data_IF_907994770603
#
_entry.id   IF_907994770603
#
_cell.length_a   1.000
_cell.length_b   1.000
_cell.length_c   1.000
_cell.angle_alpha   90.00
_cell.angle_beta   90.00
_cell.angle_gamma   90.00
#
_symmetry.space_group_name_H-M   'P 1'
#
loop_
_entity.id
_entity.type
_entity.pdbx_description
1 polymer ?
#
# COMPACT_ATOMS: atom_id res chain seq x y z
N UNK A 1 -1.84 15.03 8.55
CA UNK A 1 -2.22 14.19 7.72
C UNK A 1 -1.53 13.17 7.55
N UNK A 2 -1.56 12.48 6.30
CA UNK A 2 -0.92 11.68 5.75
C UNK A 2 0.11 12.13 4.89
N UNK A 3 1.20 11.22 5.12
CA UNK A 3 2.66 11.42 4.22
C UNK A 3 2.20 10.75 2.31
N UNK A 4 2.24 11.49 1.40
CA UNK A 4 1.74 11.08 0.33
C UNK A 4 2.72 10.00 -0.33
N UNK A 5 4.25 10.48 -0.21
CA UNK A 5 5.22 9.51 -0.72
C UNK A 5 4.85 8.00 0.47
N UNK A 6 4.10 7.80 1.22
CA UNK A 6 3.60 6.30 1.92
C UNK A 6 2.17 6.00 1.39
N UNK A 7 1.76 6.51 0.47
CA UNK A 7 0.97 6.09 0.31
C UNK A 7 0.78 5.49 -1.80
N UNK A 8 0.33 3.81 -2.12
CA UNK A 8 0.49 3.46 -3.37
C UNK A 8 -0.66 4.25 -4.28
N UNK A 9 -0.46 4.94 -5.47
CA UNK A 9 -1.45 5.78 -6.09
C UNK A 9 -1.02 4.22 -7.42
N UNK A 10 -2.58 3.35 -7.68
CA UNK A 10 -2.42 2.74 -8.50
C UNK A 10 -3.95 3.00 -9.39
N UNK A 11 -3.76 3.11 -10.72
CA UNK A 11 -4.80 3.24 -11.60
C UNK A 11 -5.41 2.14 -12.20
N UNK A 12 -6.65 1.71 -11.49
CA UNK A 12 -7.56 0.59 -11.44
C UNK A 12 -8.47 0.72 -12.20
N UNK A 13 -8.91 -0.55 -13.32
CA UNK A 13 -10.84 -0.56 -13.22
C UNK A 13 -11.44 -2.04 -12.40
N UNK A 14 -12.09 -1.47 -11.70
CA UNK A 14 -12.65 -2.27 -11.18
C UNK A 14 -14.06 -3.61 -11.16
N UNK A 15 -14.13 -2.40 -12.87
CA UNK A 15 -15.58 -3.40 -13.18
C UNK A 15 -14.55 -4.66 -14.47
N UNK A 16 -13.39 -4.16 -15.12
CA UNK A 16 -12.80 -5.36 -15.99
C UNK A 16 -11.29 -5.92 -15.31
N UNK A 17 -11.21 -5.22 -14.18
CA UNK A 17 -9.80 -5.72 -13.71
C UNK A 17 -8.92 -5.88 -13.74
N UNK A 18 -8.68 -4.34 -14.70
CA UNK A 18 -7.09 -3.56 -15.22
C UNK A 18 -6.37 -3.55 -13.64
N UNK A 19 -5.23 -3.98 -13.43
CA UNK A 19 -4.21 -3.52 -12.47
C UNK A 19 -4.89 -3.96 -11.32
N UNK A 20 -5.84 -5.26 -10.64
CA UNK A 20 -6.15 -5.14 -9.45
C UNK A 20 -5.17 -6.66 -9.47
N UNK A 21 -5.27 -7.80 -10.45
CA UNK A 21 -4.68 -8.88 -9.84
C UNK A 21 -3.46 -8.83 -10.70
N UNK A 22 -3.35 -8.12 -12.07
CA UNK A 22 -2.82 -8.46 -13.11
C UNK A 22 -2.62 -7.49 -13.93
N UNK A 23 -1.21 -7.08 -14.45
CA UNK A 23 -0.82 -5.69 -15.03
C UNK A 23 -2.13 -5.67 -16.34
N UNK A 24 -2.40 -4.71 -16.42
CA UNK A 24 -2.97 -4.23 -17.44
C UNK A 24 -2.31 -3.76 -19.13
N UNK A 25 -2.47 -4.35 -20.06
CA UNK A 25 -1.69 -3.98 -21.03
C UNK A 25 -2.28 -2.59 -21.67
N UNK A 26 -3.98 -2.44 -20.90
CA UNK A 26 -4.16 -1.23 -21.50
C UNK A 26 -3.89 0.12 -21.03
N UNK A 27 -3.16 0.07 -20.39
CA UNK A 27 -2.04 0.98 -19.27
C UNK A 27 -0.72 1.30 -20.03
N UNK A 28 -0.02 1.37 -21.15
CA UNK A 28 1.45 1.58 -21.12
C UNK A 28 2.25 2.41 -20.52
N UNK A 29 1.41 3.79 -20.37
CA UNK A 29 2.31 4.60 -19.70
C UNK A 29 2.24 4.21 -18.58
N UNK A 30 1.81 3.33 -17.51
CA UNK A 30 1.83 3.33 -16.32
C UNK A 30 3.13 2.24 -15.91
N UNK A 31 3.94 3.12 -15.12
CA UNK A 31 5.41 2.10 -14.96
C UNK A 31 5.22 0.90 -13.59
N UNK A 32 4.16 1.78 -12.82
CA UNK A 32 4.37 1.32 -11.17
C UNK A 32 3.83 2.40 -10.54
N UNK A 33 3.49 2.07 -9.25
CA UNK A 33 3.28 2.63 -8.15
C UNK A 33 4.74 2.59 -7.18
N UNK A 34 5.19 3.39 -6.37
CA UNK A 34 5.92 3.45 -5.26
C UNK A 34 5.96 4.17 -4.16
N UNK A 35 6.25 3.33 -2.77
CA UNK A 35 5.94 4.02 -1.60
C UNK A 35 7.29 4.07 -0.74
N UNK A 36 7.45 5.07 -0.19
CA UNK A 36 8.43 5.06 0.61
C UNK A 36 8.17 5.15 2.12
N UNK A 37 8.46 4.72 2.62
CA UNK A 37 8.55 4.37 4.40
C UNK A 37 9.20 4.44 4.72
N UNK A 38 9.35 4.55 6.27
CA UNK A 38 10.63 4.47 7.05
C UNK A 38 11.46 3.06 7.12
N UNK A 39 10.25 1.87 6.84
CA UNK A 39 11.06 0.35 6.41
C UNK A 39 11.69 0.24 5.51
N UNK A 40 11.75 1.26 3.96
CA UNK A 40 12.01 0.99 2.73
C UNK A 40 11.59 1.61 2.26
N UNK A 41 11.63 1.75 0.92
CA UNK A 41 11.27 1.81 -0.49
C UNK A 41 10.17 0.05 -1.26
N UNK A 42 9.11 0.37 -1.14
CA UNK A 42 8.46 -0.58 -2.69
C UNK A 42 7.86 -0.43 -3.63
N UNK A 43 7.82 -0.95 -4.59
CA UNK A 43 7.44 -0.65 -5.71
C UNK A 43 6.59 -1.67 -6.52
N UNK A 44 5.37 -1.11 -7.59
CA UNK A 44 4.69 -2.78 -7.78
C UNK A 44 3.46 -2.04 -8.75
N UNK A 45 3.18 -3.02 -9.49
CA UNK A 45 2.14 -2.44 -10.25
C UNK A 45 0.53 -2.95 -10.38
N UNK A 46 0.42 -3.61 -9.36
CA UNK A 46 -0.91 -3.96 -9.55
C UNK A 46 -1.36 -3.46 -8.10
N UNK A 47 -2.82 -3.69 -7.36
CA UNK A 47 -3.45 -3.45 -6.25
C UNK A 47 -2.89 -4.33 -5.25
N UNK A 48 -2.91 -5.81 -6.20
CA UNK A 48 -2.41 -6.82 -5.00
C UNK A 48 -1.32 -6.49 -4.31
N UNK A 49 -0.21 -6.35 -5.09
CA UNK A 49 0.99 -5.84 -4.76
C UNK A 49 1.06 -4.71 -3.28
N UNK A 50 0.41 -3.70 -3.80
CA UNK A 50 -0.10 -2.30 -3.11
C UNK A 50 -0.72 -3.36 -1.16
N UNK A 51 -1.30 -3.74 -1.41
CA UNK A 51 -2.35 -4.22 -0.52
C UNK A 51 -0.88 -5.26 0.72
N UNK A 52 -0.21 -6.32 -0.14
CA UNK A 52 0.99 -7.16 0.01
C UNK A 52 2.29 -6.33 0.82
N UNK A 53 2.63 -5.10 0.30
CA UNK A 53 3.22 -3.94 0.89
C UNK A 53 2.77 -3.46 1.76
N UNK A 54 1.30 -3.70 2.97
CA UNK A 54 1.46 -3.19 3.83
C UNK A 54 1.52 -3.65 5.44
N UNK A 55 2.60 -2.62 5.99
CA UNK A 55 3.26 -3.25 7.08
C UNK A 55 2.43 -3.76 8.55
N UNK A 56 2.75 -4.82 8.87
CA UNK A 56 1.82 -5.57 9.70
C UNK A 56 1.78 -4.36 11.04
N UNK A 57 0.46 -4.26 11.76
CA UNK A 57 0.61 -3.11 12.67
C UNK A 57 1.80 -3.13 13.90
N UNK A 58 2.17 -2.18 14.27
CA UNK A 58 3.37 -2.23 15.03
C UNK A 58 2.52 -2.73 16.46
N UNK A 59 2.93 -3.73 17.46
CA UNK A 59 2.81 -4.04 18.51
C UNK A 59 2.87 -2.96 19.49
N UNK A 60 1.60 -2.47 20.20
CA UNK A 60 2.03 -1.37 21.24
C UNK A 60 2.71 -1.80 22.59
N UNK A 61 4.34 -1.88 22.09
CA UNK A 61 5.09 -2.13 22.94
C UNK A 61 5.68 -0.74 23.73
N UNK A 62 6.11 -0.16 22.30
CA UNK A 62 6.61 0.86 22.99
C UNK A 62 5.92 2.45 22.98
N UNK A 63 4.69 2.04 23.08
CA UNK A 63 3.30 3.01 23.96
C UNK A 63 3.42 2.53 25.53
N UNK A 64 3.10 3.87 25.87
CA UNK A 64 3.41 4.01 27.67
C UNK A 64 1.94 3.04 27.89
N UNK A 65 2.37 1.99 29.04
CA UNK A 65 0.84 1.09 29.63
C UNK A 65 -0.69 1.71 29.50
N UNK A 66 -1.03 1.03 29.15
CA UNK A 66 -2.71 1.88 29.50
C UNK A 66 -4.03 0.14 29.67
N UNK A 67 -4.06 0.05 31.32
CA UNK A 67 -5.10 -0.79 31.57
C UNK A 67 -6.11 -0.66 31.55
N UNK A 68 -7.40 -0.30 30.65
CA UNK A 68 -8.81 -0.27 31.06
C UNK A 68 -8.80 -1.36 32.51
N UNK A 69 -9.70 -0.71 33.70
CA UNK A 69 -10.19 -1.31 34.91
C UNK A 69 -12.02 -2.00 34.39
N UNK A 70 -11.85 -3.28 34.76
CA UNK A 70 -13.47 -3.83 33.85
C UNK A 70 -14.57 -3.75 34.91
#
# INVERSE_FOLDING_TARGET
GYNPAAVAFVPISGWHGDNMLEVSSKMPWFKGWTVERKEGKVEGKCLIEALDAILPPTRPTDKALRLPLQ
#
